data_IF_413672692173
#
_entry.id   IF_413672692173
#
_cell.length_a   1.000
_cell.length_b   1.000
_cell.length_c   1.000
_cell.angle_alpha   90.00
_cell.angle_beta   90.00
_cell.angle_gamma   90.00
#
_symmetry.space_group_name_H-M   'P 1'
#
loop_
_entity.id
_entity.type
_entity.pdbx_description
1 polymer ?
#
# COMPACT_ATOMS: atom_id res chain seq x y z
N UNK A 1 -0.41 12.79 -10.02
CA UNK A 1 0.94 12.97 -9.91
C UNK A 1 1.81 11.71 -9.87
N UNK A 2 2.72 11.09 -10.94
CA UNK A 2 3.78 9.64 -9.98
C UNK A 2 5.07 9.94 -9.68
N UNK A 3 5.12 10.37 -8.21
CA UNK A 3 6.51 10.30 -8.01
C UNK A 3 7.19 8.97 -8.78
N UNK A 4 8.20 9.90 -9.73
CA UNK A 4 9.29 8.50 -10.02
C UNK A 4 10.33 8.53 -9.02
N UNK A 5 10.10 7.57 -8.29
CA UNK A 5 10.92 7.52 -7.15
C UNK A 5 11.40 5.65 -7.47
N UNK A 6 11.78 5.18 -8.98
CA UNK A 6 12.23 3.90 -8.83
C UNK A 6 14.07 4.22 -9.62
N UNK A 7 14.42 5.46 -9.49
CA UNK A 7 15.89 5.90 -9.55
C UNK A 7 16.56 5.96 -8.19
N UNK A 8 15.29 6.32 -7.31
CA UNK A 8 16.12 6.41 -6.07
C UNK A 8 15.94 5.51 -4.78
N UNK A 9 14.84 3.78 -5.52
CA UNK A 9 14.72 2.68 -4.83
C UNK A 9 15.07 1.33 -5.74
N UNK A 10 15.46 0.32 -4.46
CA UNK A 10 15.98 -0.70 -4.61
C UNK A 10 14.56 -1.99 -4.34
N UNK A 11 14.07 -2.29 -4.78
CA UNK A 11 12.89 -3.26 -3.88
C UNK A 11 13.16 -4.75 -4.03
N UNK A 12 13.34 -5.10 -2.75
CA UNK A 12 14.09 -6.79 -2.32
C UNK A 12 12.57 -7.53 -2.34
N UNK A 13 12.55 -8.73 -2.80
CA UNK A 13 11.40 -9.76 -3.03
C UNK A 13 11.38 -9.83 -1.80
N UNK A 14 9.68 -9.90 -1.24
CA UNK A 14 9.72 -10.95 -0.10
C UNK A 14 8.64 -12.06 -0.31
N UNK A 15 8.57 -13.21 0.56
CA UNK A 15 7.36 -13.70 0.26
C UNK A 15 6.13 -14.02 0.87
N UNK A 16 5.89 -12.56 1.67
CA UNK A 16 4.54 -12.56 1.85
C UNK A 16 3.69 -11.23 1.67
N UNK A 17 2.62 -11.41 1.47
CA UNK A 17 1.77 -10.32 1.26
C UNK A 17 1.89 -9.24 2.95
N UNK A 18 1.99 -7.90 2.87
CA UNK A 18 2.53 -6.72 4.01
C UNK A 18 0.73 -5.73 3.47
N UNK A 19 0.14 -6.28 2.86
CA UNK A 19 -1.43 -5.28 3.01
C UNK A 19 -2.39 -6.51 2.93
N UNK A 20 -3.51 -5.80 3.84
CA UNK A 20 -4.61 -6.92 3.20
C UNK A 20 -5.34 -6.18 3.48
N UNK A 21 -6.71 -6.50 2.89
CA UNK A 21 -7.99 -5.52 3.00
C UNK A 21 -8.79 -6.46 3.74
N UNK A 22 -9.69 -6.56 4.36
CA UNK A 22 -10.99 -6.93 5.21
C UNK A 22 -12.03 -6.62 4.40
N UNK A 23 -12.45 -7.15 3.19
CA UNK A 23 -13.94 -6.76 2.33
C UNK A 23 -14.93 -6.32 3.34
N UNK A 24 -14.69 -7.28 4.60
CA UNK A 24 -16.71 -7.10 5.45
C UNK A 24 -16.05 -5.86 6.05
N UNK A 25 -15.16 -4.98 6.61
CA UNK A 25 -14.86 -4.39 7.39
C UNK A 25 -15.36 -2.93 6.81
N UNK A 26 -14.57 -2.80 5.28
CA UNK A 26 -14.56 -1.88 4.09
C UNK A 26 -16.47 -1.01 4.12
N UNK A 27 -16.31 -0.30 4.75
CA UNK A 27 -17.51 0.90 4.29
C UNK A 27 -17.03 1.84 2.38
N UNK A 28 -16.20 1.87 2.22
CA UNK A 28 -15.80 2.48 0.73
C UNK A 28 -15.49 4.33 1.12
N UNK A 29 -15.20 4.69 2.50
CA UNK A 29 -14.96 6.31 2.92
C UNK A 29 -14.39 6.65 1.71
N UNK A 30 -13.33 5.70 0.98
CA UNK A 30 -12.26 6.68 -0.07
C UNK A 30 -11.12 7.03 0.26
N UNK A 31 -10.40 7.10 1.96
CA UNK A 31 -9.30 7.95 2.38
C UNK A 31 -8.14 7.15 1.89
N UNK A 32 -8.28 5.96 1.56
CA UNK A 32 -6.89 5.03 1.17
C UNK A 32 -6.77 5.14 -0.30
N UNK A 33 -7.92 5.70 -1.07
CA UNK A 33 -7.51 5.96 -2.49
C UNK A 33 -6.72 7.66 -3.12
N UNK A 34 -7.37 8.54 -1.39
CA UNK A 34 -6.56 9.78 -1.81
C UNK A 34 -5.26 9.67 -1.04
N UNK A 35 -5.03 9.29 0.03
CA UNK A 35 -3.40 9.08 0.84
C UNK A 35 -2.62 8.13 0.29
N UNK A 36 -2.86 7.56 -0.80
CA UNK A 36 -2.08 6.55 -1.29
C UNK A 36 -1.03 7.72 -2.37
N UNK A 37 0.06 7.81 -2.53
CA UNK A 37 0.97 8.89 -3.02
C UNK A 37 1.34 7.72 -4.25
N UNK A 38 1.50 6.53 -4.57
CA UNK A 38 1.37 5.83 -5.11
C UNK A 38 0.18 5.26 -5.77
N UNK A 39 -0.79 5.73 -5.84
CA UNK A 39 -2.14 5.33 -6.05
C UNK A 39 -2.85 4.05 -6.19
N UNK A 40 -2.19 3.18 -5.62
CA UNK A 40 -2.31 1.61 -5.34
C UNK A 40 -3.86 0.95 -4.93
N UNK A 41 -4.78 1.97 -4.12
CA UNK A 41 -5.63 1.96 -4.05
C UNK A 41 -6.92 2.26 -4.68
N UNK A 42 -7.58 1.48 -5.30
CA UNK A 42 -8.79 1.76 -7.00
C UNK A 42 -10.20 1.21 -6.11
N UNK A 43 -11.06 1.80 -6.73
CA UNK A 43 -12.70 1.46 -6.20
C UNK A 43 -13.24 0.92 -6.95
N UNK A 44 -13.77 -0.84 -6.47
CA UNK A 44 -14.48 -1.34 -7.35
C UNK A 44 -16.08 -1.60 -6.93
N UNK A 45 -17.21 -1.05 -7.11
CA UNK A 45 -17.79 -0.99 -6.82
C UNK A 45 -18.29 -0.31 -5.44
N UNK A 46 -19.00 -1.15 -4.21
CA UNK A 46 -19.16 -0.69 -2.97
C UNK A 46 -17.97 -0.66 -2.27
N UNK A 47 -16.50 -1.33 -2.55
CA UNK A 47 -15.33 -1.86 -1.93
C UNK A 47 -14.29 -1.02 -2.43
N UNK A 48 -13.27 -1.07 -1.99
CA UNK A 48 -11.75 -0.68 -2.55
C UNK A 48 -11.05 -1.98 -2.55
N UNK A 49 -10.04 -2.10 -3.38
CA UNK A 49 -8.85 -2.83 -3.55
C UNK A 49 -7.93 -2.23 -3.92
N UNK A 50 -6.79 -3.19 -3.89
CA UNK A 50 -5.33 -2.75 -4.12
C UNK A 50 -4.84 -2.98 -5.29
N UNK A 51 -4.31 -2.45 -6.22
CA UNK A 51 -3.63 -2.99 -7.22
C UNK A 51 -2.74 -4.13 -6.77
N UNK A 52 -2.97 -5.10 -8.23
CA UNK A 52 -2.12 -6.79 -8.24
C UNK A 52 -0.61 -6.79 -7.75
N UNK A 53 -0.34 -5.45 -8.75
CA UNK A 53 1.11 -5.11 -8.66
C UNK A 53 1.71 -3.99 -7.47
N UNK A 54 1.11 -4.11 -6.30
CA UNK A 54 1.52 -3.28 -5.25
C UNK A 54 2.55 -3.36 -4.43
N UNK A 55 2.92 -4.69 -4.37
CA UNK A 55 4.53 -4.92 -4.48
C UNK A 55 5.57 -4.26 -5.05
N UNK A 56 5.99 -3.92 -6.22
CA UNK A 56 6.63 -3.52 -7.25
C UNK A 56 6.51 -2.02 -7.04
N UNK A 57 5.50 -1.17 -6.21
CA UNK A 57 5.46 0.05 -6.48
C UNK A 57 4.97 0.26 -4.92
N UNK A 58 4.79 -0.22 -3.93
CA UNK A 58 4.32 0.16 -2.75
C UNK A 58 5.51 0.65 -1.60
N UNK A 59 5.52 2.03 -1.12
CA UNK A 59 6.67 2.65 -0.54
C UNK A 59 6.72 2.44 0.97
N UNK A 60 6.02 1.39 1.07
CA UNK A 60 5.90 1.44 2.69
C UNK A 60 5.16 2.19 4.10
N UNK A 61 5.24 3.05 3.46
CA UNK A 61 4.71 4.44 4.19
C UNK A 61 3.54 4.16 5.45
N UNK A 62 2.89 3.05 5.53
CA UNK A 62 2.14 2.39 6.64
C UNK A 62 0.51 3.33 6.33
N UNK A 63 0.33 4.92 5.19
CA UNK A 63 -0.71 6.17 5.48
C UNK A 63 -2.11 5.31 5.00
N UNK A 64 -1.54 4.42 4.46
CA UNK A 64 -3.08 4.00 3.75
C UNK A 64 -4.25 2.95 5.10
N UNK A 65 -3.16 2.09 5.83
CA UNK A 65 -3.54 1.45 7.41
C UNK A 65 -3.83 2.67 8.38
N UNK A 66 -3.06 3.73 8.37
CA UNK A 66 -3.47 4.86 9.39
C UNK A 66 -4.58 5.54 9.33
N UNK A 67 -5.02 5.87 7.93
CA UNK A 67 -6.33 6.69 7.65
C UNK A 67 -7.56 6.15 7.40
N UNK A 68 -7.49 4.34 7.87
CA UNK A 68 -8.49 3.49 7.72
C UNK A 68 -9.01 3.43 9.07
N UNK A 69 -10.41 4.28 9.11
CA UNK A 69 -10.96 4.75 10.19
C UNK A 69 -12.10 3.19 10.66
N UNK A 70 -12.53 2.53 9.62
CA UNK A 70 -13.14 0.87 9.41
C UNK A 70 -12.35 -0.03 9.89
N UNK A 71 -10.60 0.25 10.52
CA UNK A 71 -10.05 -0.78 10.59
C UNK A 71 -9.90 -2.47 9.46
N UNK A 72 -10.35 -1.27 8.47
CA UNK A 72 -10.72 -2.29 7.11
C UNK A 72 -8.72 -2.55 6.51
N UNK A 73 -7.85 -2.32 6.68
CA UNK A 73 -6.66 -2.36 6.21
C UNK A 73 -5.98 -2.80 7.27
N UNK A 74 -5.39 -3.99 6.67
CA UNK A 74 -4.17 -4.37 7.70
C UNK A 74 -2.70 -4.53 7.14
N UNK A 75 -1.52 -3.82 7.72
CA UNK A 75 -0.61 -3.52 6.99
C UNK A 75 0.66 -3.59 8.02
N UNK A 76 1.70 -4.49 7.88
CA UNK A 76 2.94 -4.83 8.45
C UNK A 76 3.75 -4.48 7.76
N UNK A 77 5.36 -4.38 8.10
CA UNK A 77 6.40 -4.45 7.21
C UNK A 77 7.03 -5.33 6.78
N UNK A 78 7.41 -5.78 5.43
CA UNK A 78 8.21 -7.05 4.96
C UNK A 78 9.21 -7.51 6.20
N UNK A 79 9.42 -8.73 6.28
CA UNK A 79 10.95 -9.27 6.83
C UNK A 79 11.80 -8.54 6.89
N UNK A 80 12.54 -8.41 8.02
CA UNK A 80 13.98 -7.97 7.93
C UNK A 80 14.66 -8.15 6.31
N UNK A 81 15.56 -6.98 5.55
CA UNK A 81 16.51 -7.57 4.62
C UNK A 81 15.40 -7.29 3.25
N UNK A 82 13.92 -7.51 3.32
CA UNK A 82 13.34 -7.68 2.70
C UNK A 82 12.28 -6.52 2.48
N UNK A 83 11.41 -5.74 1.00
CA UNK A 83 11.35 -4.72 0.56
C UNK A 83 11.76 -3.23 0.26
N UNK A 84 10.72 -2.22 0.38
CA UNK A 84 11.81 -1.15 -0.66
C UNK A 84 13.11 -0.96 0.97
N UNK A 85 13.86 -0.60 -0.72
CA UNK A 85 15.57 0.12 0.20
C UNK A 85 15.65 1.20 -0.56
N UNK A 86 15.68 2.61 0.19
CA UNK A 86 15.86 3.73 -0.29
C UNK A 86 17.72 4.06 -0.35
N UNK A 87 17.93 4.49 -1.49
CA UNK A 87 19.62 4.83 -1.43
C UNK A 87 19.97 5.67 -1.36
N UNK A 88 18.73 7.23 -1.55
CA UNK A 88 18.67 8.63 -1.34
C UNK A 88 17.80 8.99 -1.08
N UNK A 89 18.52 9.07 0.50
CA UNK A 89 17.05 9.70 1.66
C UNK A 89 17.18 10.81 1.55
#
# INVERSE_FOLDING_TARGET
MRADIDSLVTRIAGSSDFIKLDSTKCNMCGRCLVVCTMGLWKKKGKKAYIADDYKSRCVECGACYQVCEADAIDFHYPSGGKGVVYERG
#
